data_IF_963516079730
#
_entry.id   IF_963516079730
#
_cell.length_a   1.000
_cell.length_b   1.000
_cell.length_c   1.000
_cell.angle_alpha   90.00
_cell.angle_beta   90.00
_cell.angle_gamma   90.00
#
_symmetry.space_group_name_H-M   'P 1'
#
loop_
_entity.id
_entity.type
_entity.pdbx_description
1 polymer ?
#
# COMPACT_ATOMS: atom_id res chain seq x y z
N UNK A 1 3.75 -22.69 7.01
CA UNK A 1 3.78 -22.88 8.47
C UNK A 1 5.05 -23.19 9.60
N UNK A 2 5.58 -24.23 8.79
CA UNK A 2 6.83 -24.51 9.46
C UNK A 2 7.90 -23.90 9.56
N UNK A 3 8.23 -23.13 8.18
CA UNK A 3 9.10 -22.16 7.94
C UNK A 3 8.60 -20.69 8.55
N UNK A 4 7.48 -20.71 9.34
CA UNK A 4 7.17 -19.17 10.14
C UNK A 4 7.98 -20.02 11.62
N UNK A 5 7.27 -21.50 11.88
CA UNK A 5 7.37 -21.49 13.53
C UNK A 5 8.86 -21.95 13.61
N UNK A 6 9.59 -22.39 12.51
CA UNK A 6 10.99 -22.83 12.70
C UNK A 6 11.79 -21.30 13.02
N UNK A 7 11.35 -20.26 12.61
CA UNK A 7 11.96 -18.75 12.43
C UNK A 7 12.30 -18.20 14.16
N UNK A 8 13.20 -17.50 13.81
CA UNK A 8 14.18 -17.14 15.71
C UNK A 8 12.93 -16.63 15.69
N UNK A 9 11.39 -15.94 15.86
CA UNK A 9 10.81 -16.05 16.51
C UNK A 9 9.24 -16.08 16.54
N UNK A 10 9.53 -17.88 15.74
CA UNK A 10 8.27 -18.58 15.79
C UNK A 10 7.54 -18.57 16.89
N UNK A 11 8.27 -18.76 17.43
CA UNK A 11 7.78 -19.30 19.55
C UNK A 11 7.23 -18.28 19.91
N UNK A 12 6.89 -16.95 19.35
CA UNK A 12 6.76 -15.88 20.29
C UNK A 12 5.22 -16.15 19.19
N UNK A 13 4.88 -16.75 18.73
CA UNK A 13 3.34 -15.99 17.99
C UNK A 13 2.34 -17.21 18.73
N UNK A 14 0.90 -16.59 19.05
CA UNK A 14 0.19 -17.72 20.06
C UNK A 14 -0.09 -19.10 19.07
N UNK A 15 -0.04 -20.55 19.49
CA UNK A 15 -0.39 -21.68 18.67
C UNK A 15 -1.49 -21.35 17.85
N UNK A 16 -2.63 -20.95 18.91
CA UNK A 16 -3.60 -21.03 18.21
C UNK A 16 -4.50 -19.94 17.01
N UNK A 17 -3.88 -19.16 16.76
CA UNK A 17 -3.42 -18.01 15.67
C UNK A 17 -3.09 -18.56 14.36
N UNK A 18 -2.44 -19.48 14.48
CA UNK A 18 -2.05 -20.21 13.31
C UNK A 18 -3.09 -20.94 12.82
N UNK A 19 -4.04 -20.67 11.57
CA UNK A 19 -4.75 -21.09 11.19
C UNK A 19 -4.05 -21.53 9.61
N UNK A 20 -4.70 -22.78 9.19
CA UNK A 20 -4.28 -23.34 7.89
C UNK A 20 -4.74 -24.48 7.28
N UNK A 21 -5.29 -24.29 5.80
CA UNK A 21 -6.19 -25.45 5.28
C UNK A 21 -5.06 -26.47 5.08
N UNK A 22 -5.82 -27.34 4.42
CA UNK A 22 -5.25 -28.92 3.94
C UNK A 22 -4.40 -28.47 2.21
N UNK A 23 -5.28 -27.93 1.51
CA UNK A 23 -4.73 -27.49 0.46
C UNK A 23 -4.42 -26.08 0.10
N UNK A 24 -4.43 -26.01 -0.80
CA UNK A 24 -3.45 -24.71 -1.41
C UNK A 24 -4.04 -24.19 -2.70
N UNK A 25 -4.02 -22.73 -2.51
CA UNK A 25 -5.08 -22.09 -3.59
C UNK A 25 -4.22 -22.25 -5.17
N UNK A 26 -3.29 -22.56 -5.40
CA UNK A 26 -2.25 -23.23 -6.74
C UNK A 26 -2.18 -21.97 -7.80
N UNK A 27 -2.16 -20.41 -6.78
CA UNK A 27 -2.15 -19.23 -7.64
C UNK A 27 -3.43 -19.60 -8.26
N UNK A 28 -4.35 -19.64 -8.20
CA UNK A 28 -5.81 -18.91 -8.73
C UNK A 28 -6.06 -18.73 -7.68
N UNK A 29 -7.24 -17.01 -7.86
CA UNK A 29 -7.81 -16.03 -7.61
C UNK A 29 -9.10 -16.73 -6.83
N UNK A 30 -10.06 -17.02 -8.07
CA UNK A 30 -10.80 -18.04 -7.50
C UNK A 30 -10.97 -19.37 -6.65
N UNK A 31 -10.16 -19.62 -6.61
CA UNK A 31 -9.97 -20.72 -5.20
C UNK A 31 -9.82 -19.86 -3.58
N UNK A 32 -9.26 -19.40 -4.16
CA UNK A 32 -8.93 -18.20 -2.62
C UNK A 32 -10.24 -17.40 -2.25
N UNK A 33 -11.25 -17.34 -3.36
CA UNK A 33 -12.09 -16.31 -2.77
C UNK A 33 -13.39 -16.58 -3.23
N UNK A 34 -13.88 -18.51 -3.57
CA UNK A 34 -14.73 -19.10 -3.76
C UNK A 34 -15.36 -20.26 -3.48
N UNK A 35 -13.84 -20.82 -3.07
CA UNK A 35 -13.65 -22.01 -3.06
C UNK A 35 -13.05 -22.56 -1.15
N UNK A 36 -11.88 -22.88 -1.35
CA UNK A 36 -11.15 -23.56 -0.34
C UNK A 36 -10.90 -22.38 0.58
N UNK A 37 -10.95 -20.91 0.06
CA UNK A 37 -10.02 -19.84 1.09
C UNK A 37 -12.14 -19.34 1.56
N UNK A 38 -13.22 -19.54 1.07
CA UNK A 38 -14.35 -19.63 1.65
C UNK A 38 -14.94 -20.80 2.79
N UNK A 39 -14.29 -21.65 2.76
CA UNK A 39 -14.25 -22.76 4.32
C UNK A 39 -13.44 -22.04 5.16
N UNK A 40 -12.58 -21.85 4.90
CA UNK A 40 -11.29 -21.51 5.93
C UNK A 40 -11.51 -19.87 6.56
N UNK A 41 -12.17 -19.04 6.10
CA UNK A 41 -12.15 -17.51 6.12
C UNK A 41 -13.81 -17.72 7.74
N UNK A 42 -14.25 -18.37 8.05
CA UNK A 42 -14.68 -18.53 9.04
C UNK A 42 -14.30 -18.91 10.55
N UNK A 43 -13.24 -19.47 10.31
CA UNK A 43 -12.66 -19.63 11.53
C UNK A 43 -11.00 -18.56 11.35
N UNK A 44 -11.10 -17.75 10.35
CA UNK A 44 -10.34 -16.79 10.79
C UNK A 44 -10.63 -15.76 11.05
N UNK A 45 -12.17 -15.57 10.83
CA UNK A 45 -13.24 -14.71 11.84
C UNK A 45 -13.29 -14.81 12.99
N UNK A 46 -13.21 -16.46 13.64
CA UNK A 46 -13.59 -16.43 14.44
C UNK A 46 -12.13 -16.17 15.26
N UNK A 47 -11.14 -16.17 15.13
CA UNK A 47 -10.03 -15.65 15.61
C UNK A 47 -9.64 -14.30 15.67
N UNK A 48 -9.81 -13.58 14.54
CA UNK A 48 -9.99 -12.18 14.68
C UNK A 48 -11.37 -11.54 15.52
N UNK A 49 -12.02 -12.49 15.97
CA UNK A 49 -12.79 -11.88 16.52
C UNK A 49 -12.31 -11.78 18.42
N UNK A 50 -12.05 -12.99 18.57
CA UNK A 50 -11.29 -13.10 19.67
C UNK A 50 -10.52 -11.96 20.25
N UNK A 51 -9.72 -12.07 19.17
CA UNK A 51 -8.80 -10.61 19.68
C UNK A 51 -9.31 -9.67 19.75
N UNK A 52 -10.34 -8.93 18.45
CA UNK A 52 -10.88 -8.23 18.94
C UNK A 52 -11.55 -7.81 20.30
N UNK A 53 -12.30 -8.15 20.75
CA UNK A 53 -12.61 -8.63 22.02
C UNK A 53 -11.78 -8.32 23.13
N UNK A 54 -10.72 -9.02 22.84
CA UNK A 54 -9.79 -8.41 23.37
C UNK A 54 -8.94 -6.88 23.65
N UNK A 55 -9.44 -6.32 22.94
CA UNK A 55 -8.59 -4.74 22.88
C UNK A 55 -9.58 -4.27 23.44
N UNK A 56 -9.05 -2.55 24.35
CA UNK A 56 -9.67 -1.77 24.81
C UNK A 56 -10.51 -0.77 24.12
N UNK A 57 -9.50 -0.67 22.89
CA UNK A 57 -9.77 -0.37 21.70
C UNK A 57 -9.35 -0.02 20.21
N UNK A 58 -10.05 -1.09 19.48
CA UNK A 58 -9.56 -1.41 18.78
C UNK A 58 -9.52 0.01 17.37
N UNK A 59 -8.29 0.51 16.79
CA UNK A 59 -8.31 1.57 15.61
C UNK A 59 -8.83 0.97 14.21
N UNK A 60 -8.11 -0.60 13.96
CA UNK A 60 -8.39 -1.11 12.85
C UNK A 60 -7.78 -2.44 12.22
N UNK A 61 -7.50 -3.06 11.37
CA UNK A 61 -6.72 -4.12 10.78
C UNK A 61 -5.46 -3.96 9.93
N UNK A 62 -4.66 -4.90 9.85
CA UNK A 62 -3.81 -4.81 9.07
C UNK A 62 -3.31 -6.02 8.43
N UNK A 63 -3.77 -5.87 6.94
CA UNK A 63 -3.69 -7.29 5.73
C UNK A 63 -2.17 -7.05 5.32
N UNK A 64 -1.22 -7.83 5.05
CA UNK A 64 -0.07 -8.31 4.46
C UNK A 64 -0.31 -9.20 3.45
N UNK A 65 -0.24 -8.88 2.22
CA UNK A 65 -0.79 -10.06 1.55
C UNK A 65 0.14 -9.60 -0.28
N UNK A 66 0.06 -10.34 -0.73
CA UNK A 66 0.37 -10.74 -2.38
C UNK A 66 -0.76 -10.63 -2.94
N UNK A 67 -0.82 -9.83 -4.18
CA UNK A 67 -1.70 -9.70 -5.15
C UNK A 67 -1.65 -10.56 -6.50
N UNK A 68 -0.38 -10.93 -6.62
CA UNK A 68 -0.36 -12.26 -7.83
C UNK A 68 -0.38 -13.73 -7.40
N UNK A 69 -0.63 -14.04 -5.86
CA UNK A 69 -1.10 -15.02 -5.91
C UNK A 69 -2.02 -15.69 -5.59
N UNK A 70 -2.32 -17.11 -5.09
CA UNK A 70 -4.30 -17.26 -4.77
C UNK A 70 -4.99 -17.23 -3.63
N UNK A 71 -3.79 -17.30 -2.55
CA UNK A 71 -4.53 -17.32 -1.23
C UNK A 71 -4.22 -15.90 -0.78
N UNK A 72 -3.19 -15.45 -0.71
CA UNK A 72 -3.05 -13.87 -0.41
C UNK A 72 -3.61 -13.14 -1.13
N UNK A 73 -4.11 -13.22 -2.50
CA UNK A 73 -4.75 -12.20 -2.86
C UNK A 73 -6.54 -12.61 -3.13
N UNK A 74 -6.80 -14.07 -3.57
CA UNK A 74 -7.95 -13.92 -3.21
C UNK A 74 -8.96 -14.60 -1.66
N UNK A 75 -8.36 -14.69 -0.71
CA UNK A 75 -8.49 -15.16 0.01
C UNK A 75 -8.54 -14.08 1.19
N UNK A 76 -7.48 -13.36 0.94
CA UNK A 76 -7.32 -12.01 1.25
C UNK A 76 -8.33 -11.04 1.25
N UNK A 77 -8.43 -10.71 -0.06
CA UNK A 77 -9.62 -9.67 -0.44
C UNK A 77 -11.25 -10.45 0.19
N UNK A 78 -10.96 -11.77 -0.13
CA UNK A 78 -12.56 -11.95 0.95
C UNK A 78 -12.15 -11.88 2.68
N UNK A 79 -11.20 -11.68 3.06
CA UNK A 79 -11.15 -11.61 4.55
C UNK A 79 -11.38 -9.95 4.87
N UNK A 80 -10.62 -8.96 3.93
CA UNK A 80 -10.91 -7.62 4.02
C UNK A 80 -12.41 -7.26 3.82
N UNK A 81 -13.25 -8.10 2.82
CA UNK A 81 -14.71 -7.70 2.47
C UNK A 81 -15.67 -8.22 4.23
N UNK A 82 -15.36 -9.37 4.46
CA UNK A 82 -15.54 -9.56 5.92
C UNK A 82 -15.36 -9.07 7.08
N UNK A 83 -14.71 -8.67 7.15
CA UNK A 83 -14.07 -7.91 7.99
C UNK A 83 -14.47 -6.37 8.39
N UNK A 84 -15.01 -5.75 6.50
CA UNK A 84 -15.63 -4.42 6.60
C UNK A 84 -17.20 -4.73 6.87
N UNK A 85 -17.72 -5.60 6.40
CA UNK A 85 -18.67 -5.99 6.93
C UNK A 85 -19.39 -6.23 8.71
N UNK A 86 -18.34 -6.94 9.15
CA UNK A 86 -18.23 -6.67 10.34
C UNK A 86 -17.72 -5.87 10.98
N UNK A 87 -17.07 -5.21 11.00
CA UNK A 87 -16.08 -3.76 11.29
C UNK A 87 -16.23 -2.28 10.64
N UNK A 88 -17.27 -1.74 9.72
CA UNK A 88 -17.01 -0.44 9.21
C UNK A 88 -16.74 0.26 9.45
N UNK A 89 -17.06 0.66 10.76
CA UNK A 89 -16.16 1.97 11.51
C UNK A 89 -14.73 1.73 11.26
N UNK A 90 -14.28 0.19 11.40
CA UNK A 90 -12.90 0.34 11.61
C UNK A 90 -11.67 0.66 10.25
N UNK A 91 -10.70 0.98 10.19
CA UNK A 91 -9.51 1.33 9.46
C UNK A 91 -9.19 0.43 9.09
N UNK A 92 -9.07 0.18 7.72
CA UNK A 92 -8.30 -1.44 6.89
C UNK A 92 -7.28 -0.85 6.35
N UNK A 93 -6.26 -1.31 6.62
CA UNK A 93 -5.48 -0.96 6.33
C UNK A 93 -4.26 -2.44 5.26
N UNK A 94 -3.49 -2.02 3.90
CA UNK A 94 -3.24 -3.35 3.29
C UNK A 94 -1.35 -2.89 2.68
N UNK A 95 -0.66 -3.55 3.25
CA UNK A 95 0.44 -4.01 2.29
C UNK A 95 0.64 -4.92 1.40
N UNK A 96 0.49 -4.53 0.39
CA UNK A 96 -0.01 -5.15 -0.69
C UNK A 96 1.04 -5.14 -1.71
N UNK A 97 1.61 -6.46 -2.18
CA UNK A 97 2.80 -7.05 -2.34
C UNK A 97 2.44 -6.81 -4.36
N UNK A 98 2.68 -6.25 -5.14
CA UNK A 98 2.64 -6.01 -6.68
C UNK A 98 3.49 -7.16 -7.16
N UNK A 99 2.72 -7.83 -8.19
CA UNK A 99 3.30 -8.85 -9.00
C UNK A 99 4.22 -7.80 -9.59
N UNK A 100 5.22 -8.86 -10.56
CA UNK A 100 5.93 -8.19 -10.86
C UNK A 100 6.70 -9.50 -12.47
N UNK A 101 7.00 -9.45 -13.73
CA UNK A 101 7.45 -10.05 -14.30
C UNK A 101 9.22 -10.41 -14.45
N UNK A 102 9.53 -9.86 -13.54
CA UNK A 102 11.10 -9.65 -13.14
C UNK A 102 11.77 -10.60 -12.10
N UNK A 103 10.60 -10.56 -11.48
CA UNK A 103 10.79 -11.64 -10.11
C UNK A 103 10.08 -12.96 -9.72
N UNK A 104 8.84 -13.15 -10.80
CA UNK A 104 7.82 -14.13 -10.70
C UNK A 104 7.27 -14.63 -11.89
N UNK A 105 7.68 -16.15 -12.33
CA UNK A 105 7.38 -17.01 -13.20
C UNK A 105 6.20 -17.70 -13.25
N UNK A 106 5.27 -16.74 -12.71
CA UNK A 106 3.98 -17.33 -12.50
C UNK A 106 2.97 -16.26 -14.06
N UNK A 107 2.71 -17.09 -14.55
CA UNK A 107 1.64 -16.18 -16.21
C UNK A 107 0.37 -15.97 -15.56
N UNK A 108 -0.67 -16.35 -14.48
CA UNK A 108 -1.73 -15.91 -14.35
C UNK A 108 -1.59 -14.62 -13.13
N UNK A 109 -0.43 -14.58 -12.53
CA UNK A 109 -0.64 -12.58 -11.43
C UNK A 109 -1.39 -11.41 -12.09
N UNK A 110 -1.44 -11.20 -13.31
CA UNK A 110 -2.47 -10.36 -13.80
C UNK A 110 -3.35 -10.00 -13.92
N UNK A 111 -4.11 -11.51 -13.46
CA UNK A 111 -5.33 -11.99 -13.48
C UNK A 111 -5.83 -12.05 -11.78
N UNK A 112 -4.89 -12.68 -10.72
CA UNK A 112 -5.12 -12.23 -9.74
C UNK A 112 -5.21 -10.93 -9.00
N UNK A 113 -4.09 -10.29 -10.04
CA UNK A 113 -4.14 -9.01 -9.23
C UNK A 113 -5.34 -7.75 -9.96
N UNK A 114 -5.74 -7.85 -11.39
CA UNK A 114 -7.09 -6.91 -11.39
C UNK A 114 -8.02 -7.35 -10.09
N UNK A 115 -8.18 -8.44 -10.33
CA UNK A 115 -9.56 -8.82 -9.56
C UNK A 115 -9.31 -8.26 -8.08
N UNK A 116 -7.94 -8.51 -7.54
CA UNK A 116 -7.74 -8.27 -6.18
C UNK A 116 -7.64 -6.74 -6.10
N UNK A 117 -7.20 -6.58 -6.65
CA UNK A 117 -7.16 -4.65 -6.90
C UNK A 117 -8.79 -4.13 -6.68
N UNK A 118 -9.69 -4.36 -8.01
CA UNK A 118 -11.09 -4.20 -7.99
C UNK A 118 -11.73 -4.69 -6.02
N UNK A 119 -11.50 -5.85 -5.46
CA UNK A 119 -11.76 -5.81 -4.00
C UNK A 119 -10.94 -4.23 -2.97
N UNK A 120 -10.33 -4.25 -3.71
CA UNK A 120 -9.20 -3.34 -2.69
C UNK A 120 -9.82 -1.90 -2.68
N UNK A 121 -10.00 -1.25 -4.06
CA UNK A 121 -11.02 -0.08 -4.42
C UNK A 121 -11.88 0.50 -3.36
N UNK A 122 -13.01 -0.80 -3.37
CA UNK A 122 -13.88 -0.45 -2.38
C UNK A 122 -14.03 -0.54 -1.39
N UNK A 123 -13.20 -1.91 -0.52
CA UNK A 123 -12.59 -2.36 0.80
C UNK A 123 -12.12 -2.12 1.43
N UNK A 124 -11.41 -1.64 0.99
CA UNK A 124 -9.63 -0.43 2.30
C UNK A 124 -9.71 0.87 2.18
N UNK A 125 -9.31 1.48 3.23
CA UNK A 125 -8.91 2.37 3.30
C UNK A 125 -7.40 3.21 3.55
N UNK A 126 -6.55 2.35 3.64
CA UNK A 126 -5.20 2.53 3.22
C UNK A 126 -4.33 1.40 2.40
N UNK A 127 -3.76 1.59 1.04
CA UNK A 127 -3.06 0.45 0.47
C UNK A 127 -1.59 0.82 0.18
N UNK A 128 -0.75 0.20 0.80
CA UNK A 128 0.44 1.00 0.52
C UNK A 128 1.15 -0.10 -0.23
N UNK A 129 1.28 0.24 -1.95
CA UNK A 129 1.75 -0.30 -2.76
C UNK A 129 3.27 -0.74 -2.83
N UNK A 130 3.62 -2.26 -2.41
CA UNK A 130 4.89 -2.43 -2.50
C UNK A 130 5.00 -3.45 -4.08
N UNK A 131 5.95 -2.64 -4.70
CA UNK A 131 6.54 -3.33 -6.10
C UNK A 131 7.61 -4.24 -6.22
N UNK A 132 7.59 -5.09 -6.32
CA UNK A 132 8.66 -6.42 -6.87
C UNK A 132 9.90 -5.53 -7.47
N UNK A 133 9.52 -5.11 -8.74
CA UNK A 133 10.44 -4.46 -9.55
C UNK A 133 11.46 -3.64 -9.04
N UNK A 134 10.67 -3.29 -8.18
CA UNK A 134 11.51 -1.49 -7.35
C UNK A 134 11.87 -1.90 -6.65
N UNK A 135 11.66 -2.96 -5.69
CA UNK A 135 12.52 -3.40 -4.65
C UNK A 135 13.49 -4.31 -5.03
N UNK A 136 13.28 -5.10 -6.17
CA UNK A 136 14.51 -5.44 -7.07
C UNK A 136 15.81 -4.24 -7.48
N UNK A 137 15.45 -3.16 -8.30
CA UNK A 137 15.83 -2.76 -8.18
C UNK A 137 16.54 -1.90 -7.44
N UNK A 138 16.33 -1.51 -6.33
CA UNK A 138 16.91 -0.93 -5.52
C UNK A 138 18.05 -1.82 -5.02
N UNK A 139 17.80 -3.34 -4.50
CA UNK A 139 18.91 -4.07 -3.91
C UNK A 139 19.96 -4.06 -5.19
N UNK A 140 19.65 -4.08 -6.42
CA UNK A 140 20.52 -4.49 -7.65
C UNK A 140 21.60 -3.22 -7.78
N UNK A 141 20.56 -1.88 -8.03
CA UNK A 141 21.54 -1.11 -8.13
C UNK A 141 21.65 -0.19 -7.33
N UNK A 142 21.28 -0.01 -6.05
CA UNK A 142 21.52 1.02 -4.95
C UNK A 142 22.27 0.12 -3.85
N UNK A 143 21.94 -0.65 -3.46
CA UNK A 143 22.42 -1.46 -2.50
C UNK A 143 23.84 -2.53 -3.20
N UNK A 144 24.03 -2.58 -4.34
CA UNK A 144 24.91 -3.32 -5.20
C UNK A 144 24.60 -4.65 -4.61
N UNK A 145 23.63 -5.23 -4.45
CA UNK A 145 23.82 -6.86 -4.66
C UNK A 145 23.51 -7.66 -5.60
N UNK A 146 24.35 -8.50 -6.24
CA UNK A 146 24.36 -9.11 -7.54
C UNK A 146 23.36 -9.55 -7.96
N UNK A 147 22.99 -10.79 -6.52
CA UNK A 147 21.95 -11.48 -6.55
C UNK A 147 20.72 -11.14 -5.90
N UNK A 148 19.75 -10.46 -5.56
CA UNK A 148 19.04 -10.43 -4.68
C UNK A 148 18.00 -11.12 -4.36
N UNK A 149 17.99 -11.74 -3.11
CA UNK A 149 16.93 -12.62 -2.59
C UNK A 149 16.04 -12.27 -1.87
N UNK A 150 14.73 -12.97 -2.23
CA UNK A 150 13.49 -12.67 -1.03
C UNK A 150 13.91 -12.30 0.65
N UNK A 151 14.63 -12.41 0.90
CA UNK A 151 15.04 -12.34 2.65
C UNK A 151 15.66 -10.57 2.25
N UNK A 152 16.25 -10.28 1.41
CA UNK A 152 16.52 -8.42 0.60
C UNK A 152 15.75 -8.03 0.77
N UNK A 153 14.50 -8.23 -0.37
CA UNK A 153 13.38 -7.67 -0.15
C UNK A 153 12.79 -7.27 1.09
N UNK A 154 12.22 -8.51 1.73
CA UNK A 154 11.75 -8.23 2.81
C UNK A 154 11.96 -7.58 3.90
N UNK A 155 13.61 -7.25 4.07
CA UNK A 155 14.22 -6.53 5.20
C UNK A 155 13.47 -5.18 4.24
N UNK A 156 13.52 -4.70 2.96
CA UNK A 156 13.41 -3.60 2.91
C UNK A 156 11.97 -3.39 3.03
N UNK A 157 11.14 -4.11 2.95
CA UNK A 157 9.68 -4.09 3.35
C UNK A 157 9.16 -3.94 4.38
N UNK A 158 10.25 -5.31 5.67
CA UNK A 158 10.30 -4.53 6.88
C UNK A 158 10.38 -3.10 7.65
N UNK A 159 11.51 -2.63 6.90
CA UNK A 159 12.02 -1.24 7.41
C UNK A 159 10.79 -0.31 6.79
N UNK A 160 10.27 -0.35 6.06
CA UNK A 160 9.05 0.48 5.47
C UNK A 160 7.79 0.56 6.23
N UNK A 161 7.49 -1.20 6.68
CA UNK A 161 6.31 -1.26 7.54
C UNK A 161 6.77 -0.78 8.53
N UNK A 162 7.73 -1.42 9.56
CA UNK A 162 8.25 -0.61 10.65
C UNK A 162 8.13 1.41 10.80
N UNK A 163 8.47 1.81 9.53
CA UNK A 163 8.64 3.31 9.45
C UNK A 163 7.15 3.49 9.47
N UNK A 164 6.37 3.44 8.59
CA UNK A 164 5.07 3.70 8.33
C UNK A 164 4.24 3.47 9.44
N UNK A 165 4.26 2.28 10.75
CA UNK A 165 3.91 2.09 11.94
C UNK A 165 4.22 3.00 13.17
N UNK A 166 5.50 3.65 12.93
CA UNK A 166 6.23 4.39 13.95
C UNK A 166 5.22 5.46 14.69
N UNK A 167 4.75 6.04 13.84
CA UNK A 167 3.02 7.28 14.93
C UNK A 167 3.01 6.47 15.90
N UNK A 168 2.54 5.25 15.37
CA UNK A 168 1.63 4.16 16.20
C UNK A 168 1.96 3.50 17.48
N UNK A 169 3.12 3.19 17.60
CA UNK A 169 4.03 2.06 18.39
C UNK A 169 4.94 2.81 19.23
N UNK A 170 4.67 4.41 19.35
CA UNK A 170 5.90 5.15 19.76
C UNK A 170 5.42 6.64 20.27
N UNK A 171 5.50 6.98 21.34
CA UNK A 171 5.03 8.12 21.43
C UNK A 171 5.62 9.70 21.07
N UNK A 172 5.63 10.13 19.80
CA UNK A 172 6.18 11.31 19.39
C UNK A 172 5.54 12.82 19.37
N UNK A 173 6.46 13.79 19.06
CA UNK A 173 5.88 15.04 19.08
C UNK A 173 4.33 15.60 17.96
N UNK A 174 4.42 15.04 17.05
CA UNK A 174 3.11 14.83 16.21
C UNK A 174 2.83 13.31 16.27
N UNK A 175 1.94 12.99 17.32
CA UNK A 175 1.31 11.62 17.18
C UNK A 175 0.05 11.32 16.04
N UNK A 176 0.05 10.87 14.77
CA UNK A 176 -0.82 10.25 14.61
C UNK A 176 -1.52 9.14 14.36
N UNK A 177 -2.52 8.88 14.82
CA UNK A 177 -3.30 7.28 14.65
C UNK A 177 -4.14 7.42 13.09
N UNK A 178 -3.81 6.09 13.26
CA UNK A 178 -4.59 5.60 11.88
C UNK A 178 -5.46 6.35 10.94
N UNK A 179 -6.51 6.25 11.81
CA UNK A 179 -7.60 7.31 11.36
C UNK A 179 -7.56 8.76 10.53
N UNK A 180 -6.34 9.34 11.31
CA UNK A 180 -5.50 11.07 11.10
C UNK A 180 -4.79 10.33 10.17
N UNK A 181 -3.65 9.64 9.91
CA UNK A 181 -3.69 9.28 8.68
C UNK A 181 -4.68 9.08 7.56
N UNK A 182 -5.23 8.69 7.56
CA UNK A 182 -6.19 8.44 6.41
C UNK A 182 -6.58 9.18 5.94
N UNK A 183 -7.35 10.47 6.68
CA UNK A 183 -8.18 11.83 6.69
C UNK A 183 -6.91 12.81 6.18
N UNK A 184 -5.54 12.72 6.29
CA UNK A 184 -4.68 13.63 5.37
C UNK A 184 -3.97 13.17 4.66
N UNK A 185 -4.38 11.64 4.53
CA UNK A 185 -3.57 11.30 3.34
C UNK A 185 -4.50 10.67 1.77
N UNK A 186 -5.82 10.38 2.37
CA UNK A 186 -6.65 10.26 1.38
C UNK A 186 -7.78 11.25 0.55
N UNK A 187 -7.70 12.12 -0.35
CA UNK A 187 -8.53 13.26 -0.20
C UNK A 187 -10.03 12.60 -0.90
N UNK A 188 -9.73 11.52 -1.89
CA UNK A 188 -10.68 11.09 -2.07
C UNK A 188 -10.89 9.37 -1.97
N UNK A 189 -12.07 8.94 -1.65
CA UNK A 189 -12.36 7.63 -0.87
C UNK A 189 -11.48 6.50 -1.98
N UNK A 190 -11.45 6.44 -3.41
CA UNK A 190 -10.94 5.71 -4.24
C UNK A 190 -9.40 5.71 -4.43
N UNK A 191 -8.92 7.11 -3.76
CA UNK A 191 -7.43 7.35 -4.27
C UNK A 191 -6.65 7.13 -3.23
N UNK A 192 -6.69 5.62 -2.60
CA UNK A 192 -6.19 5.35 -1.23
C UNK A 192 -4.50 4.28 -1.66
N UNK A 193 -4.37 4.33 -2.25
CA UNK A 193 -2.81 3.96 -3.10
C UNK A 193 -1.93 4.73 -3.22
N UNK A 194 -0.65 4.25 -1.97
CA UNK A 194 0.15 5.10 -1.20
C UNK A 194 1.38 4.44 -1.87
N UNK A 195 2.55 4.89 -2.65
CA UNK A 195 3.78 5.03 -2.82
C UNK A 195 5.04 5.37 -1.67
N UNK A 196 5.42 3.83 -0.95
CA UNK A 196 6.11 3.74 0.04
C UNK A 196 7.51 4.20 -0.30
N UNK A 197 8.61 4.96 0.29
CA UNK A 197 9.86 5.15 0.35
C UNK A 197 10.46 4.70 1.96
N UNK A 198 11.56 4.65 1.66
CA UNK A 198 12.75 4.36 2.66
C UNK A 198 14.19 5.26 2.42
N UNK A 199 14.19 6.29 3.34
CA UNK A 199 15.94 6.76 3.63
C UNK A 199 16.21 6.32 4.72
N UNK A 200 17.76 6.55 4.94
CA UNK A 200 18.56 6.20 3.85
C UNK A 200 18.50 4.45 3.47
N UNK A 201 18.95 4.30 2.48
CA UNK A 201 19.40 2.98 1.20
C UNK A 201 20.67 3.06 1.06
N UNK A 202 21.59 2.61 1.90
CA UNK A 202 23.31 2.75 2.09
C UNK A 202 23.24 1.07 1.51
N UNK A 203 24.26 0.87 0.91
CA UNK A 203 25.05 -0.39 1.04
C UNK A 203 25.92 -0.87 2.16
N UNK A 204 26.06 -2.00 2.39
CA UNK A 204 26.97 -2.57 4.24
C UNK A 204 27.89 -1.59 4.53
N UNK A 205 28.83 -1.52 2.64
CA UNK A 205 30.49 -1.42 2.57
C UNK A 205 30.38 0.50 2.62
N UNK A 206 29.38 1.17 1.82
CA UNK A 206 29.34 2.83 2.09
C UNK A 206 28.68 3.14 3.61
N UNK A 207 28.08 2.35 4.71
CA UNK A 207 27.14 2.99 5.43
C UNK A 207 28.57 3.82 6.65
N UNK A 208 29.63 3.39 6.62
CA UNK A 208 30.59 4.03 7.67
C UNK A 208 31.09 5.49 6.72
N UNK A 209 30.81 6.22 5.78
CA UNK A 209 31.45 7.19 4.75
C UNK A 209 30.57 7.85 4.51
N UNK A 210 29.17 7.89 4.38
CA UNK A 210 28.11 8.58 4.50
C UNK A 210 27.31 9.75 5.38
N UNK A 211 27.57 11.00 5.74
CA UNK A 211 27.24 11.40 7.03
C UNK A 211 25.72 11.90 6.76
N UNK A 212 25.13 11.07 7.40
CA UNK A 212 23.95 11.13 7.42
C UNK A 212 23.39 12.25 8.01
N UNK A 213 22.46 13.37 7.16
CA UNK A 213 21.85 14.83 7.80
C UNK A 213 20.37 14.74 7.15
N UNK A 214 19.51 15.72 7.67
CA UNK A 214 18.20 15.89 7.11
C UNK A 214 17.93 16.11 6.07
N UNK A 215 19.16 17.02 5.10
CA UNK A 215 18.95 17.42 4.06
C UNK A 215 19.52 16.38 2.92
N UNK A 216 20.06 15.81 3.86
CA UNK A 216 20.20 14.41 2.60
C UNK A 216 19.35 13.13 2.58
N UNK A 217 18.43 13.13 3.65
CA UNK A 217 17.54 12.21 4.09
C UNK A 217 16.32 12.62 2.71
N UNK A 218 15.97 14.09 3.19
CA UNK A 218 14.90 14.69 2.37
C UNK A 218 15.39 14.30 1.13
N UNK A 219 16.23 14.72 0.59
CA UNK A 219 16.67 14.84 -1.45
C UNK A 219 16.62 13.03 -1.48
N UNK A 220 16.91 12.45 -0.77
CA UNK A 220 16.63 10.66 -0.88
C UNK A 220 15.17 10.36 -1.07
N UNK A 221 14.06 11.12 0.01
CA UNK A 221 13.11 10.33 -0.20
C UNK A 221 12.20 10.89 -1.20
N UNK A 222 12.25 12.58 -2.06
CA UNK A 222 11.95 12.16 -3.11
C UNK A 222 12.72 11.66 -4.42
N UNK A 223 13.88 11.00 -4.10
CA UNK A 223 14.44 10.28 -5.80
C UNK A 223 13.17 9.46 -5.87
N UNK A 224 13.53 9.12 -7.12
CA UNK A 224 12.43 7.84 -7.70
C UNK A 224 13.17 6.81 -7.55
N UNK A 225 14.63 6.81 -7.59
CA UNK A 225 14.87 5.38 -7.27
C UNK A 225 14.99 4.85 -5.88
N UNK A 226 14.24 5.75 -4.99
CA UNK A 226 13.91 5.01 -3.81
C UNK A 226 12.52 4.52 -3.27
N UNK A 227 11.84 5.16 -4.33
CA UNK A 227 10.52 4.45 -3.97
C UNK A 227 10.24 2.57 -4.16
N UNK A 228 9.23 2.29 -3.53
CA UNK A 228 9.22 1.18 -3.84
C UNK A 228 8.01 0.22 -4.42
N UNK A 229 7.49 1.33 -5.45
CA UNK A 229 6.43 1.41 -6.16
C UNK A 229 7.38 1.45 -7.65
N UNK A 230 7.40 1.00 -8.59
CA UNK A 230 7.98 1.54 -9.91
C UNK A 230 7.46 2.41 -10.99
N UNK A 231 7.26 2.92 -10.18
CA UNK A 231 6.85 4.47 -11.33
C UNK A 231 8.18 5.94 -11.02
N UNK A 232 7.63 6.46 -12.06
CA UNK A 232 8.52 7.82 -11.93
C UNK A 232 7.71 8.67 -11.17
N UNK A 233 7.84 9.25 -9.88
CA UNK A 233 7.05 10.36 -9.56
C UNK A 233 6.89 12.04 -10.27
N UNK A 234 7.79 11.84 -11.13
CA UNK A 234 8.33 12.80 -11.46
C UNK A 234 6.70 13.01 -12.76
N UNK A 235 6.38 12.14 -13.25
CA UNK A 235 5.56 12.02 -14.82
C UNK A 235 4.24 12.35 -13.59
N UNK A 236 3.83 12.16 -12.83
CA UNK A 236 2.78 12.45 -12.10
C UNK A 236 2.90 13.79 -10.88
N UNK A 237 1.57 14.08 -10.28
CA UNK A 237 1.93 15.40 -9.37
C UNK A 237 1.17 14.22 -7.59
N UNK A 238 2.09 15.14 -6.53
CA UNK A 238 1.35 14.26 -5.75
C UNK A 238 0.33 15.30 -4.66
N UNK A 239 -0.56 14.56 -4.88
CA UNK A 239 -1.73 14.91 -4.09
C UNK A 239 -1.87 15.06 -2.71
N UNK A 240 -1.11 14.34 -1.88
CA UNK A 240 -0.79 14.28 -0.57
C UNK A 240 0.49 13.52 -0.16
N UNK A 241 1.64 14.24 0.68
CA UNK A 241 2.68 13.45 1.39
C UNK A 241 2.48 13.45 2.83
N UNK A 242 2.99 12.34 3.10
CA UNK A 242 3.50 11.76 4.89
C UNK A 242 5.37 11.43 4.71
N UNK A 243 5.73 12.18 5.83
CA UNK A 243 6.99 11.73 6.02
C UNK A 243 7.45 11.39 7.78
N UNK A 244 7.82 10.35 7.85
CA UNK A 244 8.03 10.08 9.06
C UNK A 244 9.29 10.10 9.40
N UNK A 245 10.05 10.74 9.90
CA UNK A 245 11.38 11.14 10.36
C UNK A 245 11.83 10.51 12.03
N UNK A 246 12.51 9.65 11.66
CA UNK A 246 12.72 8.62 12.81
C UNK A 246 14.24 9.22 13.66
N UNK A 247 14.53 9.17 14.77
CA UNK A 247 15.72 9.74 15.14
C UNK A 247 15.86 11.44 15.95
N UNK A 248 17.11 11.65 16.36
CA UNK A 248 17.33 12.90 17.16
C UNK A 248 17.78 13.78 16.06
N UNK A 249 16.86 14.53 15.57
CA UNK A 249 16.57 16.03 14.69
C UNK A 249 16.12 17.04 15.98
N UNK A 250 16.65 18.10 14.91
CA UNK A 250 16.14 18.99 15.48
C UNK A 250 14.46 19.50 14.00
N UNK A 251 13.61 19.30 14.88
CA UNK A 251 11.99 19.62 13.91
C UNK A 251 12.00 20.83 12.93
N UNK A 252 12.51 21.95 13.41
CA UNK A 252 12.44 23.02 12.74
C UNK A 252 13.44 22.55 11.62
N UNK A 253 14.36 21.93 11.63
CA UNK A 253 15.29 21.86 10.22
C UNK A 253 14.57 20.41 9.88
N UNK A 254 13.99 19.50 9.84
CA UNK A 254 12.91 19.24 9.21
C UNK A 254 11.82 19.68 7.85
N UNK A 255 11.41 20.77 9.58
CA UNK A 255 10.41 21.93 8.35
C UNK A 255 10.88 22.37 7.44
N UNK A 256 11.65 23.08 7.47
CA UNK A 256 12.83 23.96 6.50
C UNK A 256 13.31 23.34 5.62
N UNK A 257 13.50 22.39 5.09
CA UNK A 257 13.86 21.11 4.53
C UNK A 257 12.65 20.76 3.45
N UNK A 258 11.75 20.11 4.20
CA UNK A 258 10.20 19.86 3.78
C UNK A 258 9.84 21.22 2.75
N UNK A 259 9.83 22.16 3.18
CA UNK A 259 9.35 23.49 2.50
C UNK A 259 10.23 23.72 1.39
N UNK A 260 11.26 23.64 1.78
CA UNK A 260 11.99 23.80 0.32
C UNK A 260 12.15 22.53 -0.59
N UNK A 261 12.03 21.85 -0.64
CA UNK A 261 11.76 21.05 -1.65
C UNK A 261 10.20 21.03 -2.09
N UNK A 262 9.40 21.47 -1.60
CA UNK A 262 8.17 21.88 -1.78
C UNK A 262 8.18 23.44 -2.76
N UNK A 263 8.72 24.08 -1.74
CA UNK A 263 9.25 25.21 -3.24
C UNK A 263 9.82 25.49 -4.53
N UNK A 264 11.04 24.38 -4.44
CA UNK A 264 11.47 23.83 -5.48
C UNK A 264 11.13 23.11 -6.67
N UNK A 265 10.13 22.30 -6.02
CA UNK A 265 9.27 21.37 -6.75
C UNK A 265 7.51 21.36 -6.94
N UNK A 266 7.58 22.27 -7.07
CA UNK A 266 6.04 23.50 -6.62
C UNK A 266 4.87 22.72 -7.41
N UNK A 267 5.88 22.63 -9.03
CA UNK A 267 4.95 21.97 -9.90
C UNK A 267 4.47 20.54 -9.89
N UNK A 268 5.09 19.83 -9.27
CA UNK A 268 4.97 18.49 -8.62
C UNK A 268 3.94 18.47 -7.96
N UNK A 269 3.34 19.36 -7.28
CA UNK A 269 2.46 19.05 -6.41
C UNK A 269 1.41 19.81 -6.77
N UNK A 270 0.27 19.15 -6.25
CA UNK A 270 -1.08 19.84 -6.61
C UNK A 270 -1.76 21.02 -5.50
N UNK A 271 -1.89 22.31 -6.67
CA UNK A 271 -2.56 23.57 -6.34
C UNK A 271 -3.49 23.66 -4.97
N UNK A 272 -4.47 23.31 -5.69
CA UNK A 272 -5.32 23.21 -4.90
C UNK A 272 -6.36 22.08 -3.52
N UNK A 273 -5.18 21.01 -2.99
CA UNK A 273 -4.63 20.94 -1.79
C UNK A 273 -3.57 22.17 -1.03
N UNK A 274 -4.09 23.11 0.14
CA UNK A 274 -3.17 23.46 0.61
C UNK A 274 -2.72 22.60 1.67
N UNK A 275 -1.24 22.79 2.04
CA UNK A 275 -0.80 21.77 3.29
C UNK A 275 -0.40 20.42 3.19
N UNK A 276 -0.81 20.28 1.59
CA UNK A 276 -0.72 18.64 1.31
C UNK A 276 0.48 17.48 1.68
N UNK A 277 1.66 18.33 2.44
CA UNK A 277 3.02 17.34 3.18
C UNK A 277 2.40 17.29 4.84
N UNK A 278 2.69 16.13 5.32
CA UNK A 278 2.62 16.48 6.68
C UNK A 278 3.63 15.34 7.15
N UNK A 279 4.44 16.11 8.21
CA UNK A 279 6.04 15.69 8.96
C UNK A 279 5.51 15.09 10.36
N UNK A 280 5.93 14.07 10.89
CA UNK A 280 6.24 13.29 12.06
C UNK A 280 7.10 13.48 12.11
N UNK A 281 8.21 13.35 13.67
CA UNK A 281 9.40 13.32 13.87
C UNK A 281 9.15 11.92 15.40
N UNK A 282 10.14 11.17 15.47
CA UNK A 282 9.89 10.39 16.32
C UNK A 282 11.53 10.47 16.73
N UNK A 283 11.45 10.23 18.02
CA UNK A 283 12.84 10.55 18.61
C UNK A 283 13.87 9.15 18.47
N UNK A 284 12.99 7.90 18.16
CA UNK A 284 13.73 6.65 18.61
C UNK A 284 13.63 6.08 17.01
N UNK A 285 15.39 6.04 16.77
CA UNK A 285 15.77 5.43 15.54
C UNK A 285 15.55 4.05 15.13
N UNK A 286 15.58 3.81 14.19
CA UNK A 286 15.61 2.13 13.76
C UNK A 286 16.87 1.74 13.98
N UNK A 287 16.57 0.32 13.95
CA UNK A 287 17.62 -0.84 14.42
C UNK A 287 19.06 -0.51 13.98
N UNK A 288 19.95 -0.04 14.12
CA UNK A 288 21.21 -0.05 13.30
C UNK A 288 21.27 1.15 12.23
N UNK A 289 20.77 2.51 13.01
CA UNK A 289 20.52 3.65 11.98
C UNK A 289 20.64 4.69 13.05
N UNK A 290 21.23 5.76 12.76
CA UNK A 290 20.69 6.90 13.66
C UNK A 290 19.88 7.43 13.36
N UNK A 291 19.84 7.79 12.20
CA UNK A 291 18.38 8.58 11.75
C UNK A 291 18.43 8.10 10.39
N UNK A 292 16.41 7.87 10.36
CA UNK A 292 15.81 7.17 9.25
C UNK A 292 14.52 8.16 8.24
N UNK A 293 14.29 8.13 7.62
CA UNK A 293 12.86 8.65 7.05
C UNK A 293 12.25 7.91 6.12
N UNK A 294 10.69 7.78 6.34
CA UNK A 294 10.32 6.74 5.83
C UNK A 294 9.07 7.43 4.78
N UNK A 295 9.35 7.73 3.45
CA UNK A 295 8.33 8.33 2.81
C UNK A 295 6.62 7.60 2.42
N UNK A 296 5.56 8.30 2.61
CA UNK A 296 4.57 7.68 2.21
C UNK A 296 3.84 8.72 1.37
N UNK A 297 3.86 8.72 -0.53
CA UNK A 297 3.20 9.34 -1.68
C UNK A 297 2.14 9.10 -1.95
N UNK A 298 1.13 9.67 -1.51
CA UNK A 298 -0.12 9.68 -2.80
C UNK A 298 0.30 10.56 -4.15
N UNK A 299 0.60 9.66 -5.04
CA UNK A 299 0.93 10.69 -6.28
C UNK A 299 -0.08 9.79 -7.22
N UNK A 300 -0.07 10.55 -8.40
CA UNK A 300 -1.14 9.74 -9.55
C UNK A 300 -0.10 9.56 -10.14
N UNK A 301 0.74 9.08 -10.50
CA UNK A 301 1.83 8.67 -11.20
C UNK A 301 1.76 6.94 -10.87
N UNK A 302 1.32 6.35 -9.57
CA UNK A 302 0.68 5.11 -9.28
C UNK A 302 -0.31 4.95 -10.53
N UNK A 303 -0.41 5.40 -11.74
CA UNK A 303 -1.54 4.94 -12.55
C UNK A 303 -0.43 4.08 -13.29
N UNK A 304 0.94 4.68 -13.36
CA UNK A 304 1.67 3.43 -14.28
C UNK A 304 1.73 2.00 -13.94
N UNK A 305 1.64 1.84 -12.89
CA UNK A 305 1.34 0.62 -12.42
C UNK A 305 0.38 -0.35 -12.39
N UNK A 306 -0.83 0.44 -12.24
CA UNK A 306 -2.18 -0.33 -12.93
C UNK A 306 -2.25 -0.39 -14.06
N UNK A 307 -1.78 0.79 -15.21
CA UNK A 307 -1.62 0.61 -16.63
C UNK A 307 -0.80 -0.77 -16.63
N UNK A 308 0.46 -1.23 -16.01
CA UNK A 308 1.33 -1.87 -16.79
C UNK A 308 0.53 -3.73 -15.95
N UNK A 309 -0.42 -3.74 -15.25
CA UNK A 309 -0.84 -4.83 -15.03
C UNK A 309 -2.21 -5.01 -15.98
N UNK A 310 -2.68 -4.03 -15.85
CA UNK A 310 -3.96 -3.97 -17.12
C UNK A 310 -3.31 -4.02 -18.45
N UNK A 311 -2.27 -4.01 -18.59
CA UNK A 311 -1.90 -4.12 -20.13
C UNK A 311 -1.72 -5.19 -20.59
N UNK A 312 -0.80 -6.35 -19.08
CA UNK A 312 -0.40 -7.49 -19.07
C UNK A 312 -2.00 -8.27 -19.14
N UNK A 313 -3.35 -7.96 -18.61
CA UNK A 313 -4.45 -8.83 -18.60
C UNK A 313 -4.64 -8.35 -19.69
N UNK A 314 -5.52 -7.58 -19.98
CA UNK A 314 -5.66 -7.68 -21.36
C UNK A 314 -5.28 -8.24 -22.62
N UNK A 315 -3.67 -8.82 -22.53
CA UNK A 315 -3.37 -9.50 -23.70
C UNK A 315 -3.01 -10.84 -23.45
N UNK A 316 -3.85 -11.27 -22.28
CA UNK A 316 -4.17 -12.50 -21.54
C UNK A 316 -5.54 -12.99 -21.93
N UNK A 317 -6.19 -11.76 -21.49
CA UNK A 317 -7.68 -11.96 -21.20
C UNK A 317 -8.41 -12.18 -23.29
N UNK A 318 -7.72 -11.01 -23.83
CA UNK A 318 -8.20 -11.55 -25.19
C UNK A 318 -7.63 -12.88 -26.33
N UNK A 319 -7.25 -13.84 -25.88
CA UNK A 319 -6.66 -15.21 -25.89
C UNK A 319 -7.41 -15.94 -25.35
N UNK A 320 -7.86 -15.73 -23.78
CA UNK A 320 -8.70 -16.37 -22.92
C UNK A 320 -7.77 -17.22 -22.45
N UNK A 321 -6.66 -17.11 -22.24
CA UNK A 321 -5.32 -17.91 -21.66
C UNK A 321 -5.79 -18.27 -20.24
N UNK A 322 -5.84 -19.43 -19.76
CA UNK A 322 -6.00 -19.92 -18.31
C UNK A 322 -7.60 -19.66 -17.94
N UNK A 323 -8.26 -18.84 -18.57
CA UNK A 323 -9.77 -18.70 -17.92
C UNK A 323 -10.47 -19.54 -17.35
N UNK A 324 -10.35 -21.19 -18.15
CA UNK A 324 -11.08 -22.19 -17.57
C UNK A 324 -11.01 -22.56 -16.08
N UNK A 325 -9.16 -22.48 -15.46
CA UNK A 325 -9.46 -22.36 -13.73
C UNK A 325 -9.52 -21.92 -13.07
N UNK A 326 -10.27 -20.58 -13.57
CA UNK A 326 -11.18 -19.41 -12.86
C UNK A 326 -12.63 -20.13 -12.74
N UNK A 327 -13.18 -20.09 -14.33
CA UNK A 327 -14.88 -20.50 -14.39
C UNK A 327 -14.53 -21.95 -14.26
N UNK A 328 -13.96 -22.68 -13.75
CA UNK A 328 -14.02 -23.99 -13.13
C UNK A 328 -14.03 -24.42 -11.72
N UNK A 329 -14.14 -22.71 -10.62
CA UNK A 329 -14.42 -22.29 -9.80
C UNK A 329 -15.86 -21.85 -9.48
N UNK A 330 -16.60 -21.33 -10.39
CA UNK A 330 -17.94 -20.82 -10.61
C UNK A 330 -17.96 -19.45 -10.58
N UNK A 331 -16.70 -18.66 -10.98
CA UNK A 331 -16.44 -17.48 -11.93
C UNK A 331 -17.13 -17.06 -13.28
N UNK A 332 -17.65 -16.22 -13.28
CA UNK A 332 -18.26 -15.44 -14.68
C UNK A 332 -16.99 -15.21 -15.28
N UNK A 333 -16.92 -15.10 -16.78
CA UNK A 333 -16.46 -14.38 -17.43
C UNK A 333 -16.39 -12.93 -17.40
N UNK A 334 -17.76 -12.62 -17.12
CA UNK A 334 -18.04 -11.02 -16.76
C UNK A 334 -17.19 -10.10 -15.41
N UNK A 335 -17.10 -11.18 -14.78
CA UNK A 335 -16.39 -10.40 -13.39
C UNK A 335 -14.97 -10.00 -14.17
N UNK A 336 -14.23 -11.01 -14.88
CA UNK A 336 -13.14 -10.13 -15.08
C UNK A 336 -13.57 -8.94 -16.04
N UNK A 337 -14.35 -8.62 -16.82
CA UNK A 337 -14.59 -7.58 -17.47
C UNK A 337 -15.12 -6.28 -16.59
N UNK A 338 -15.67 -6.34 -15.84
CA UNK A 338 -15.75 -5.39 -14.63
C UNK A 338 -14.99 -5.27 -13.57
N UNK A 339 -13.82 -5.98 -13.43
CA UNK A 339 -12.71 -5.41 -12.77
C UNK A 339 -11.66 -4.86 -13.50
N UNK A 340 -11.61 -5.26 -14.81
CA UNK A 340 -10.50 -4.43 -15.62
C UNK A 340 -11.29 -3.22 -15.80
N UNK A 341 -12.83 -2.94 -16.07
CA UNK A 341 -13.42 -1.78 -16.70
C UNK A 341 -13.20 -0.70 -14.89
N UNK A 342 -13.49 -1.31 -13.94
CA UNK A 342 -13.08 -0.60 -12.45
C UNK A 342 -11.56 -0.15 -12.48
N UNK A 343 -10.35 -1.01 -13.04
CA UNK A 343 -9.27 -0.71 -12.75
C UNK A 343 -8.71 0.62 -13.85
N UNK A 344 -9.53 0.60 -15.08
CA UNK A 344 -8.88 1.43 -15.74
C UNK A 344 -9.85 2.86 -15.63
N UNK A 345 -10.86 2.86 -14.85
CA UNK A 345 -11.92 4.12 -14.30
C UNK A 345 -11.21 4.59 -12.98
N UNK A 346 -10.28 3.50 -12.11
CA UNK A 346 -9.51 3.91 -11.59
C UNK A 346 -7.45 4.44 -11.78
N UNK A 347 -7.57 4.69 -12.99
CA UNK A 347 -6.45 5.14 -14.06
C UNK A 347 -6.78 6.03 -14.46
N UNK A 348 -8.05 5.77 -14.88
CA UNK A 348 -8.93 7.43 -15.32
C UNK A 348 -8.50 8.54 -14.36
N UNK A 349 -9.44 8.29 -13.14
CA UNK A 349 -9.46 9.06 -11.85
C UNK A 349 -8.38 9.80 -11.44
N UNK A 350 -7.06 8.96 -11.44
CA UNK A 350 -5.54 9.51 -11.32
C UNK A 350 -5.17 10.52 -12.03
N UNK A 351 -5.82 10.53 -13.46
CA UNK A 351 -5.50 10.87 -14.88
C UNK A 351 -6.20 12.61 -14.52
N UNK A 352 -7.53 12.39 -14.42
CA UNK A 352 -8.01 13.52 -14.20
C UNK A 352 -7.45 14.41 -13.12
N UNK A 353 -7.54 14.09 -12.26
CA UNK A 353 -6.68 14.83 -10.83
C UNK A 353 -4.89 15.07 -11.43
N UNK A 354 -4.77 14.62 -12.26
CA UNK A 354 -3.31 14.91 -12.60
C UNK A 354 -3.39 16.34 -13.69
N UNK A 355 -4.13 16.12 -14.25
CA UNK A 355 -4.28 17.60 -14.67
C UNK A 355 -5.31 18.35 -14.70
N UNK A 356 -6.02 18.42 -13.69
CA UNK A 356 -6.76 19.34 -12.73
C UNK A 356 -6.12 20.74 -12.52
N UNK A 357 -6.56 21.62 -12.65
CA UNK A 357 -6.03 22.77 -12.32
C UNK A 357 -6.96 23.80 -11.49
N UNK A 358 -6.05 24.15 -10.43
CA UNK A 358 -6.95 25.30 -9.76
C UNK A 358 -8.69 26.00 -9.90
N UNK A 359 -8.40 26.04 -11.31
CA UNK A 359 -9.64 26.81 -11.72
C UNK A 359 -10.71 25.89 -11.79
N UNK A 360 -10.77 24.48 -11.93
CA UNK A 360 -11.71 23.44 -12.59
C UNK A 360 -12.13 22.44 -11.05
N UNK A 361 -11.31 22.43 -10.23
CA UNK A 361 -10.80 22.36 -8.62
C UNK A 361 -12.11 22.71 -7.90
N UNK A 362 -12.43 23.92 -7.50
CA UNK A 362 -13.45 24.67 -6.99
C UNK A 362 -14.85 24.30 -7.47
N UNK A 363 -15.29 23.96 -8.98
CA UNK A 363 -16.64 23.58 -9.01
C UNK A 363 -17.02 22.08 -8.96
N UNK A 364 -15.91 21.05 -9.21
CA UNK A 364 -15.83 19.75 -8.47
C UNK A 364 -16.46 19.82 -7.05
N UNK A 365 -15.31 20.43 -6.33
CA UNK A 365 -15.86 20.53 -4.89
C UNK A 365 -16.62 20.88 -4.53
N UNK A 366 -17.76 21.90 -4.78
CA UNK A 366 -19.14 22.49 -4.79
C UNK A 366 -20.34 20.94 -5.09
N UNK A 367 -19.96 20.33 -5.97
CA UNK A 367 -20.60 19.53 -6.52
C UNK A 367 -20.83 18.57 -5.39
N UNK A 368 -19.59 18.50 -4.88
CA UNK A 368 -19.59 16.86 -3.86
C UNK A 368 -20.26 17.23 -2.88
N UNK A 369 -19.62 18.94 -1.74
CA UNK A 369 -20.44 18.93 -0.84
C UNK A 369 -22.14 19.01 -1.16
N UNK A 370 -22.53 19.65 -2.27
CA UNK A 370 -23.89 19.59 -2.51
C UNK A 370 -24.40 18.30 -2.37
N UNK A 371 -23.23 17.17 -2.73
CA UNK A 371 -24.43 16.17 -3.03
C UNK A 371 -24.03 15.24 -1.74
N UNK A 372 -23.42 15.21 -0.64
CA UNK A 372 -23.04 15.21 0.59
C UNK A 372 -23.94 15.85 1.69
N UNK A 373 -24.33 16.85 1.25
CA UNK A 373 -25.46 17.58 2.17
C UNK A 373 -26.73 17.07 1.79
N UNK A 374 -27.26 16.36 0.14
CA UNK A 374 -28.38 16.31 -0.08
C UNK A 374 -28.40 14.77 0.59
N UNK A 375 -27.46 13.99 0.85
CA UNK A 375 -27.87 13.06 1.74
C UNK A 375 -27.81 12.90 3.34
N UNK A 376 -27.30 13.78 3.99
CA UNK A 376 -27.41 13.76 4.70
C UNK A 376 -28.95 14.51 5.20
N UNK A 377 -29.76 15.38 4.15
CA UNK A 377 -31.36 15.48 4.84
C UNK A 377 -32.10 14.21 4.19
N UNK A 378 -31.65 13.02 3.60
CA UNK A 378 -32.46 11.91 3.51
C UNK A 378 -32.13 11.29 4.45
N UNK A 379 -32.09 11.06 5.63
CA UNK A 379 -32.24 10.39 6.81
C UNK A 379 -33.13 10.47 7.60
N UNK A 380 -34.60 10.41 7.15
CA UNK A 380 -35.56 11.07 8.66
C UNK A 380 -35.24 10.01 9.74
N UNK A 381 -35.04 10.57 11.03
CA UNK A 381 -35.22 10.39 12.25
C UNK A 381 -36.49 9.60 12.77
#
# INVERSE_FOLDING_TARGET
MDSVRSSRIGQLFRPDNFIHGNSGAGNNWAKGHYTEGAELVENVMDVVRNECESCDCLQGFQLVHSLGGGTGSGMGTLLINKIREEYPDRIMNTFSVMPSPKVSDTVVEPYNAILSIHQLIENTDETYCIDNEALYDICFRTLKLNNPTYGDLNHLVSMTMSGVTTSLRFPGQLNADLRKLAVNMVPFPRLHFFMPGFAPLTSRGSQQYRALSVPELTQQMFDARNMMAACDPRHGRYLTVAAVFRGKMSTKEVDEQMLNIQTKNSSYFVEWIPNNVKVAVCDIPPRGLKMASTFIGNNTAIQELFRRISEQFSVMFRRKAFLHWYTGEGMDDMEFTEAECNTNDLVSEYLQYQDATAEIGEEDYEEEEEEAEEENKETPK
#
